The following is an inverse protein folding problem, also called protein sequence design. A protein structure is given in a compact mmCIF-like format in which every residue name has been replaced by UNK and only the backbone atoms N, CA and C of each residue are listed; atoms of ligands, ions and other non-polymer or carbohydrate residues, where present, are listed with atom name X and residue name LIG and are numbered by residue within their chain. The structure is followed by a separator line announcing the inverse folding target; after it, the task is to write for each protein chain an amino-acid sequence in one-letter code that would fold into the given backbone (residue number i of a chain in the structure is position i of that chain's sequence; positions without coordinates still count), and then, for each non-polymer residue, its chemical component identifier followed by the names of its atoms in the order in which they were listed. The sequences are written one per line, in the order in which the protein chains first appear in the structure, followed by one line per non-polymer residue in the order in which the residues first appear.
data_IF_655897076201
#
_entry.id   IF_655897076201
#
_cell.length_a   1.000
_cell.length_b   1.000
_cell.length_c   1.000
_cell.angle_alpha   90.00
_cell.angle_beta   90.00
_cell.angle_gamma   90.00
#
_symmetry.space_group_name_H-M   'P 1'
#
loop_
_entity.id
_entity.type
_entity.pdbx_description
1 polymer ?
#
# COMPACT_ATOMS: atom_id res chain seq x y z
N UNK A 1 -65.17 -8.36 19.87
CA UNK A 1 -65.19 -9.41 19.34
C UNK A 1 -64.10 -9.16 18.13
N UNK A 2 -62.79 -10.34 18.33
CA UNK A 2 -62.22 -11.18 18.18
C UNK A 2 -61.88 -11.54 16.40
N UNK A 3 -60.81 -10.87 16.26
CA UNK A 3 -59.43 -11.58 15.38
C UNK A 3 -58.31 -10.67 15.96
N UNK A 4 -57.95 -11.39 16.89
CA UNK A 4 -57.28 -12.55 17.38
C UNK A 4 -56.30 -12.48 16.35
N UNK A 5 -54.81 -12.26 16.71
CA UNK A 5 -54.13 -12.70 17.20
C UNK A 5 -53.39 -13.83 16.38
N UNK A 6 -52.32 -14.16 15.00
CA UNK A 6 -51.50 -15.21 14.81
C UNK A 6 -50.40 -14.49 14.05
N UNK A 7 -49.06 -14.91 13.86
CA UNK A 7 -48.33 -14.58 13.05
C UNK A 7 -47.55 -13.50 13.36
N UNK A 8 -46.84 -13.78 15.06
CA UNK A 8 -45.63 -14.62 15.69
C UNK A 8 -45.08 -15.61 13.85
N UNK A 9 -43.86 -14.86 13.89
CA UNK A 9 -42.40 -15.58 13.67
C UNK A 9 -41.74 -14.87 12.78
N UNK A 10 -40.55 -14.57 13.29
CA UNK A 10 -39.22 -14.50 12.00
C UNK A 10 -39.09 -14.15 10.97
N UNK A 11 -38.78 -12.94 11.22
CA UNK A 11 -37.61 -12.63 10.17
C UNK A 11 -36.54 -12.59 11.08
N UNK A 12 -35.72 -13.24 11.33
CA UNK A 12 -34.40 -12.55 12.15
C UNK A 12 -33.55 -12.93 10.62
N UNK A 13 -32.46 -11.77 10.62
CA UNK A 13 -31.19 -11.31 9.82
C UNK A 13 -30.53 -10.55 10.61
N UNK A 14 -29.99 -10.47 11.71
CA UNK A 14 -28.82 -10.26 12.17
C UNK A 14 -27.98 -9.93 11.04
N UNK A 15 -27.71 -9.15 9.51
CA UNK A 15 -26.51 -9.41 8.95
C UNK A 15 -25.58 -8.32 9.68
N UNK A 16 -25.18 -8.63 11.40
CA UNK A 16 -23.54 -8.56 11.41
C UNK A 16 -22.89 -8.14 9.92
N UNK A 17 -23.11 -6.71 9.53
CA UNK A 17 -22.35 -5.87 8.19
C UNK A 17 -20.70 -6.42 9.21
N UNK A 18 -20.37 -7.24 8.91
CA UNK A 18 -18.83 -7.86 9.18
C UNK A 18 -18.30 -6.58 8.19
N UNK A 19 -17.80 -5.39 8.93
CA UNK A 19 -16.73 -4.82 8.11
C UNK A 19 -15.41 -5.70 8.08
N UNK A 20 -15.50 -6.57 7.14
CA UNK A 20 -14.25 -6.66 6.55
C UNK A 20 -13.37 -5.53 5.64
N UNK A 21 -12.68 -5.25 6.71
CA UNK A 21 -11.84 -4.27 6.27
C UNK A 21 -10.90 -4.72 4.78
N UNK A 22 -11.59 -4.71 3.93
CA UNK A 22 -11.33 -4.98 2.51
C UNK A 22 -9.63 -4.13 2.35
N UNK A 23 -8.67 -4.67 3.06
CA UNK A 23 -7.61 -4.04 3.07
C UNK A 23 -7.11 -4.02 1.15
N UNK A 24 -7.32 -3.05 0.78
CA UNK A 24 -7.42 -2.29 -0.71
C UNK A 24 -5.82 -2.62 -0.84
N UNK A 25 -5.36 -3.34 -1.53
CA UNK A 25 -4.15 -3.91 -2.19
C UNK A 25 -4.14 -2.87 -3.03
N UNK A 26 -3.05 -1.81 -2.42
CA UNK A 26 -3.10 -0.53 -3.37
C UNK A 26 -1.81 -1.64 -4.78
N UNK A 27 -2.79 -1.25 -6.14
CA UNK A 27 -2.34 -1.74 -7.35
C UNK A 27 -0.73 -1.20 -7.70
N UNK A 28 0.38 -1.93 -8.21
CA UNK A 28 1.85 -1.36 -7.96
C UNK A 28 2.23 -0.26 -8.80
N UNK A 29 1.42 0.39 -9.25
CA UNK A 29 0.95 1.67 -10.03
C UNK A 29 0.61 2.75 -8.91
N UNK A 30 -0.14 2.26 -8.16
CA UNK A 30 0.00 3.44 -7.09
C UNK A 30 0.51 3.37 -5.81
N UNK A 31 1.01 2.33 -5.74
CA UNK A 31 2.60 1.85 -4.52
C UNK A 31 3.54 2.88 -5.21
N UNK A 32 4.18 2.92 -6.12
CA UNK A 32 4.99 3.41 -6.95
C UNK A 32 5.05 5.05 -6.75
N UNK A 33 3.47 5.71 -6.84
CA UNK A 33 3.22 7.08 -6.99
C UNK A 33 2.95 7.18 -5.83
N UNK A 34 2.99 6.69 -4.57
CA UNK A 34 3.10 6.47 -3.09
C UNK A 34 4.64 7.06 -2.63
N UNK A 35 5.48 5.95 -2.85
CA UNK A 35 6.66 6.00 -3.05
C UNK A 35 7.68 7.36 -3.81
N UNK A 36 7.33 7.28 -4.63
CA UNK A 36 7.73 8.66 -5.62
C UNK A 36 7.59 9.95 -4.70
N UNK A 37 6.18 10.27 -4.19
CA UNK A 37 6.07 11.17 -3.59
C UNK A 37 6.68 11.51 -1.95
N UNK A 38 6.86 10.31 -1.16
CA UNK A 38 7.52 10.46 0.04
C UNK A 38 8.85 10.69 -0.20
N UNK A 39 9.56 10.00 -1.70
CA UNK A 39 11.08 10.28 -1.76
C UNK A 39 10.87 11.53 -1.96
N UNK A 40 10.56 12.63 -2.40
CA UNK A 40 10.32 13.81 -3.05
C UNK A 40 10.27 14.53 -2.16
N UNK A 41 9.38 14.43 -0.88
CA UNK A 41 9.01 14.89 0.22
C UNK A 41 10.15 15.42 1.16
N UNK A 42 10.97 13.62 1.34
CA UNK A 42 12.11 13.65 2.41
C UNK A 42 13.11 14.22 1.44
N UNK A 43 13.15 14.62 0.24
CA UNK A 43 14.13 15.21 -0.47
C UNK A 43 13.80 16.68 -0.36
N UNK A 44 12.60 17.44 0.14
CA UNK A 44 12.23 18.47 0.25
C UNK A 44 12.30 19.27 -1.18
N UNK A 45 11.89 18.75 -2.23
CA UNK A 45 11.36 19.07 -3.38
C UNK A 45 10.59 19.45 -3.76
N UNK A 46 10.52 20.53 -4.64
CA UNK A 46 9.45 21.65 -4.81
C UNK A 46 9.35 21.90 -6.10
N UNK A 47 8.44 22.32 -6.68
CA UNK A 47 8.14 23.28 -7.83
C UNK A 47 8.43 21.97 -9.02
N UNK A 48 8.96 22.46 -10.26
CA UNK A 48 9.47 21.95 -10.93
C UNK A 48 10.46 20.66 -10.54
N UNK A 49 11.20 20.97 -9.82
CA UNK A 49 12.27 19.90 -9.36
C UNK A 49 11.35 18.26 -8.85
N UNK A 50 9.86 18.83 -8.18
CA UNK A 50 9.42 17.43 -7.30
C UNK A 50 8.83 17.04 -8.76
N UNK A 51 7.94 18.12 -9.89
CA UNK A 51 8.03 17.31 -10.84
C UNK A 51 8.36 16.77 -11.65
N UNK A 52 9.65 16.96 -12.23
CA UNK A 52 10.67 16.22 -12.98
C UNK A 52 11.25 14.69 -12.07
N UNK A 53 11.52 14.82 -10.99
CA UNK A 53 11.76 13.80 -10.34
C UNK A 53 10.54 12.52 -10.30
N UNK A 54 9.02 13.18 -9.70
CA UNK A 54 7.81 12.11 -10.33
C UNK A 54 7.74 11.75 -11.27
N UNK A 55 8.32 12.94 -12.95
CA UNK A 55 8.07 12.34 -13.94
C UNK A 55 9.47 11.13 -13.73
N UNK A 56 10.52 11.29 -13.91
CA UNK A 56 11.72 10.00 -14.03
C UNK A 56 11.10 9.24 -13.38
N UNK A 57 11.17 9.11 -11.87
CA UNK A 57 10.48 8.28 -10.67
C UNK A 57 9.10 7.53 -11.27
N UNK A 58 8.30 7.85 -11.86
CA UNK A 58 7.29 7.14 -12.59
C UNK A 58 7.72 6.88 -14.39
N UNK A 59 8.62 6.92 -14.78
CA UNK A 59 9.10 7.27 -16.11
C UNK A 59 9.91 5.77 -16.21
N UNK A 60 11.22 5.68 -14.90
CA UNK A 60 12.31 4.03 -14.85
C UNK A 60 10.91 2.77 -15.40
N UNK A 61 9.48 3.00 -15.28
CA UNK A 61 8.65 1.62 -15.18
C UNK A 61 8.47 1.60 -16.88
N UNK A 62 8.45 2.71 -16.86
CA UNK A 62 8.25 2.80 -18.75
C UNK A 62 9.57 3.05 -19.14
N UNK A 63 10.49 1.90 -18.87
CA UNK A 63 11.53 2.17 -19.57
C UNK A 63 11.45 1.78 -21.14
N UNK A 64 11.62 2.96 -22.04
CA UNK A 64 12.10 1.91 -23.61
C UNK A 64 13.15 1.11 -23.68
N UNK A 65 13.10 0.48 -24.85
CA UNK A 65 14.36 -1.02 -24.62
C UNK A 65 15.51 -0.89 -23.97
N UNK A 66 15.92 -0.03 -23.08
CA UNK A 66 17.46 -0.12 -22.73
C UNK A 66 17.63 0.52 -21.72
N UNK A 67 16.82 0.78 -21.01
CA UNK A 67 17.03 0.96 -19.28
C UNK A 67 16.26 -0.04 -18.59
N UNK A 68 17.01 -0.58 -17.35
CA UNK A 68 16.64 -2.25 -16.99
C UNK A 68 15.66 -1.27 -15.85
N UNK A 69 14.18 -1.66 -15.95
CA UNK A 69 13.42 -0.78 -15.19
C UNK A 69 13.35 -1.95 -13.81
N UNK A 70 13.19 -1.73 -12.80
CA UNK A 70 13.31 -2.36 -11.44
C UNK A 70 11.73 -3.13 -11.72
N UNK A 71 11.93 -3.99 -11.42
CA UNK A 71 10.96 -5.00 -10.94
C UNK A 71 9.91 -4.46 -9.65
N UNK A 72 8.91 -4.21 -9.66
CA UNK A 72 7.90 -4.34 -8.22
C UNK A 72 8.33 -4.98 -7.18
N UNK A 73 9.10 -6.24 -7.24
CA UNK A 73 10.11 -6.49 -5.72
C UNK A 73 11.28 -5.86 -5.65
N UNK A 74 11.68 -5.47 -6.67
CA UNK A 74 12.79 -4.84 -5.93
C UNK A 74 12.73 -3.21 -5.88
N UNK A 75 11.77 -3.19 -6.49
CA UNK A 75 11.31 -1.40 -5.70
C UNK A 75 10.61 -1.76 -4.09
N UNK A 76 10.50 -2.50 -4.13
CA UNK A 76 9.35 -2.83 -2.63
C UNK A 76 10.98 -3.26 -2.13
N UNK A 77 11.68 -3.69 -2.21
CA UNK A 77 12.57 -4.15 -1.03
C UNK A 77 13.27 -2.82 -0.83
N UNK A 78 13.60 -1.62 -2.11
CA UNK A 78 14.26 -0.37 -1.98
C UNK A 78 13.52 0.20 -0.85
N UNK A 79 11.78 0.45 -1.00
CA UNK A 79 11.34 0.91 0.24
C UNK A 79 11.60 0.39 1.61
N UNK A 80 11.32 -1.31 1.64
CA UNK A 80 11.83 -1.15 3.56
C UNK A 80 12.66 -1.48 3.66
N UNK A 81 13.66 -1.24 3.22
CA UNK A 81 14.86 -0.82 3.57
C UNK A 81 15.42 0.97 3.91
N UNK A 82 14.42 1.67 3.26
CA UNK A 82 14.35 2.98 3.50
C UNK A 82 13.60 3.19 4.84
N UNK A 83 12.54 2.71 4.93
CA UNK A 83 11.49 2.53 6.24
C UNK A 83 12.71 2.06 7.47
N UNK A 84 13.14 1.28 7.11
CA UNK A 84 13.65 0.40 8.28
C UNK A 84 15.01 1.60 8.98
N UNK A 85 15.75 2.08 7.87
CA UNK A 85 16.54 3.25 8.03
C UNK A 85 16.08 4.19 8.38
N UNK A 86 14.95 5.09 8.27
CA UNK A 86 14.00 5.99 9.02
C UNK A 86 13.75 5.88 10.50
N UNK A 87 14.00 4.12 10.38
CA UNK A 87 13.30 4.01 11.94
C UNK A 87 14.56 3.62 12.64
N UNK A 88 15.98 3.92 12.36
CA UNK A 88 17.10 3.45 13.08
C UNK A 88 16.65 1.94 13.54
N UNK A 89 16.06 1.40 12.21
CA UNK A 89 16.15 -0.15 13.15
C UNK A 89 17.48 -1.49 12.76
N UNK A 90 17.99 -1.65 13.61
CA UNK A 90 19.09 -2.41 13.41
C UNK A 90 19.27 -4.05 13.91
N UNK A 91 20.34 -5.10 13.40
CA UNK A 91 19.93 -6.59 14.07
C UNK A 91 18.83 -7.06 14.09
N UNK A 92 18.24 -8.04 15.00
CA UNK A 92 16.82 -8.51 14.75
C UNK A 92 16.06 -7.82 14.24
N UNK A 93 15.70 -6.57 14.78
CA UNK A 93 14.22 -5.71 14.68
C UNK A 93 14.06 -5.42 13.08
N UNK A 94 15.58 -4.64 12.32
CA UNK A 94 15.46 -4.89 10.91
C UNK A 94 14.92 -5.84 10.18
N UNK A 95 15.45 -7.65 10.48
CA UNK A 95 15.70 -8.61 10.11
C UNK A 95 13.85 -8.51 10.03
N UNK A 96 13.03 -8.81 11.70
CA UNK A 96 11.64 -8.46 11.47
C UNK A 96 10.99 -8.16 10.63
N UNK A 97 11.42 -6.43 10.77
CA UNK A 97 10.54 -5.61 9.94
C UNK A 97 10.58 -5.71 8.31
N UNK A 98 11.95 -6.14 7.90
CA UNK A 98 11.93 -6.56 6.44
C UNK A 98 11.57 -7.62 5.66
N UNK A 99 11.54 -8.52 6.84
CA UNK A 99 10.29 -9.73 6.50
C UNK A 99 8.89 -9.46 6.61
N UNK A 100 8.53 -8.68 7.71
CA UNK A 100 6.87 -8.39 7.65
C UNK A 100 6.77 -7.16 6.73
N UNK A 101 7.60 -6.54 6.33
CA UNK A 101 7.63 -5.45 5.49
C UNK A 101 7.23 -6.37 3.52
N UNK A 102 8.34 -7.15 3.73
CA UNK A 102 8.36 -7.80 2.58
C UNK A 102 7.47 -8.96 1.72
N UNK A 103 6.55 -9.68 3.06
CA UNK A 103 5.30 -10.13 3.52
C UNK A 103 3.78 -9.95 2.94
N UNK A 104 3.74 -8.61 3.75
CA UNK A 104 2.33 -7.59 2.92
C UNK A 104 2.18 -7.56 1.71
N UNK A 105 2.26 -8.05 1.07
CA UNK A 105 1.90 -7.43 -0.52
C UNK A 105 2.27 -8.91 -1.23
N UNK A 106 2.03 -10.35 -0.34
CA UNK A 106 1.81 -11.44 -0.63
C UNK A 106 0.12 -11.91 -0.63
#
# INVERSE_FOLDING_TARGET
MKITLLMTLLFGLIFLTTVGAAEKTLTPQQQRMTTCNQQATAQTLKGDARKTYMSDCLKNSKSGPEEKSLTPQQQKMRECNVKATEQSLKGDDRNKFMSACLKKSA
#
